data_IF_943092912386
#
_entry.id   IF_943092912386
#
_cell.length_a   1.000
_cell.length_b   1.000
_cell.length_c   1.000
_cell.angle_alpha   90.00
_cell.angle_beta   90.00
_cell.angle_gamma   90.00
#
_symmetry.space_group_name_H-M   'P 1'
#
loop_
_entity.id
_entity.type
_entity.pdbx_description
1 polymer ?
#
# COMPACT_ATOMS: atom_id res chain seq x y z
N UNK A 1 -11.70 3.58 -22.87
CA UNK A 1 -11.06 3.88 -21.10
C UNK A 1 -11.30 4.42 -20.61
N UNK A 2 -12.40 4.30 -19.54
CA UNK A 2 -13.47 5.43 -18.58
C UNK A 2 -11.88 6.07 -17.77
N UNK A 3 -12.14 7.00 -17.56
CA UNK A 3 -11.22 7.51 -16.30
C UNK A 3 -11.50 6.74 -15.31
N UNK A 4 -11.94 5.99 -14.90
CA UNK A 4 -12.10 5.31 -13.62
C UNK A 4 -11.54 3.37 -13.98
N UNK A 5 -11.38 3.15 -15.19
CA UNK A 5 -11.16 1.90 -15.62
C UNK A 5 -9.30 2.62 -15.43
N UNK A 6 -8.83 3.34 -16.00
CA UNK A 6 -7.61 4.37 -16.00
C UNK A 6 -7.26 4.26 -14.59
N UNK A 7 -7.54 4.81 -13.53
CA UNK A 7 -7.73 5.21 -12.31
C UNK A 7 -7.18 3.40 -11.56
N UNK A 8 -8.20 2.72 -11.77
CA UNK A 8 -8.27 0.88 -10.96
C UNK A 8 -7.01 0.17 -11.59
N UNK A 9 -6.54 0.78 -13.02
CA UNK A 9 -5.42 0.02 -13.72
C UNK A 9 -4.24 0.71 -13.24
N UNK A 10 -4.32 1.92 -13.25
CA UNK A 10 -3.16 2.44 -12.31
C UNK A 10 -2.92 2.13 -11.24
N UNK A 11 -3.93 1.94 -9.97
CA UNK A 11 -3.87 1.62 -9.05
C UNK A 11 -3.25 0.30 -8.62
N UNK A 12 -3.76 -0.83 -9.42
CA UNK A 12 -3.48 -1.77 -9.64
C UNK A 12 -1.94 -2.14 -9.88
N UNK A 13 -1.20 -1.18 -11.15
CA UNK A 13 0.13 -1.25 -11.32
C UNK A 13 1.08 -0.32 -9.73
N UNK A 14 0.64 0.52 -9.40
CA UNK A 14 0.95 1.24 -8.02
C UNK A 14 1.30 -0.27 -6.92
N UNK A 15 0.20 -0.70 -6.93
CA UNK A 15 0.26 -1.98 -5.67
C UNK A 15 1.39 -3.21 -6.02
N UNK A 16 1.50 -3.40 -7.80
CA UNK A 16 1.80 -4.44 -7.80
C UNK A 16 3.66 -4.72 -7.83
N UNK A 17 4.09 -3.03 -7.74
CA UNK A 17 5.36 -2.37 -7.67
C UNK A 17 5.87 -2.46 -5.86
N UNK A 18 4.88 -1.93 -5.15
CA UNK A 18 4.99 -2.08 -4.13
C UNK A 18 5.16 -3.79 -3.05
N UNK A 19 4.44 -4.26 -3.38
CA UNK A 19 4.38 -5.81 -3.52
C UNK A 19 5.53 -6.58 -3.50
N UNK A 20 6.07 -6.43 -4.61
CA UNK A 20 7.36 -6.87 -5.51
C UNK A 20 8.19 -6.22 -4.35
N UNK A 21 8.49 -4.95 -4.05
CA UNK A 21 9.38 -4.76 -2.90
C UNK A 21 9.23 -4.92 -1.66
N UNK A 22 8.19 -5.10 -1.71
CA UNK A 22 7.86 -5.93 -0.13
C UNK A 22 8.35 -7.29 0.02
N UNK A 23 7.78 -8.42 -1.18
CA UNK A 23 8.52 -9.50 -1.20
C UNK A 23 9.84 -10.37 -0.93
N UNK A 24 10.37 -8.95 -1.73
CA UNK A 24 12.01 -9.03 -2.05
C UNK A 24 12.71 -8.43 -0.88
N UNK A 25 12.00 -7.51 -0.03
CA UNK A 25 12.82 -7.47 1.24
C UNK A 25 12.23 -8.60 2.48
N UNK A 26 11.33 -9.18 2.29
CA UNK A 26 10.56 -10.32 3.04
C UNK A 26 11.70 -11.27 2.76
N UNK A 27 12.98 -11.58 1.38
CA UNK A 27 13.68 -12.68 1.71
C UNK A 27 14.90 -12.67 3.07
N UNK A 28 14.85 -11.18 3.94
CA UNK A 28 15.36 -11.37 4.75
C UNK A 28 14.79 -11.59 6.21
N UNK A 29 13.70 -12.16 6.03
CA UNK A 29 12.59 -12.40 7.40
C UNK A 29 11.17 -11.40 6.62
N UNK A 30 10.04 -11.76 6.84
CA UNK A 30 8.96 -11.24 7.19
C UNK A 30 8.66 -10.28 7.51
N UNK A 31 8.96 -10.38 8.81
CA UNK A 31 8.76 -9.07 10.29
C UNK A 31 10.20 -9.38 10.28
N UNK A 32 9.94 -7.45 11.01
CA UNK A 32 11.33 -7.39 11.82
C UNK A 32 10.82 -6.90 12.98
N UNK A 33 11.78 -6.17 13.40
CA UNK A 33 11.93 -5.84 14.88
C UNK A 33 13.00 -4.69 15.20
N UNK A 34 13.02 -3.91 15.78
CA UNK A 34 13.78 -2.96 16.51
C UNK A 34 14.29 -3.06 17.56
N UNK A 35 15.77 -3.26 17.89
CA UNK A 35 16.52 -3.90 18.64
C UNK A 35 17.74 -3.31 18.57
N UNK A 36 18.14 -2.83 20.04
CA UNK A 36 19.59 -2.13 20.35
C UNK A 36 20.39 -1.14 18.86
N UNK A 37 19.38 -0.49 19.00
CA UNK A 37 19.69 0.45 17.93
C UNK A 37 19.79 0.59 16.59
N UNK A 38 19.08 -0.98 15.92
CA UNK A 38 19.34 -2.00 14.42
C UNK A 38 18.08 -2.65 14.56
N UNK A 39 17.76 -2.56 13.20
CA UNK A 39 16.36 -3.45 12.07
C UNK A 39 16.94 -4.80 12.65
N UNK A 40 16.26 -5.72 13.12
CA UNK A 40 16.45 -7.05 12.42
C UNK A 40 15.56 -7.99 12.06
N UNK A 41 15.29 -9.02 11.59
CA UNK A 41 14.40 -9.95 11.49
C UNK A 41 14.19 -10.50 12.86
N UNK A 42 12.27 -10.62 13.14
CA UNK A 42 12.13 -10.83 14.08
C UNK A 42 12.43 -12.54 14.22
N UNK A 43 12.58 -13.30 13.27
CA UNK A 43 13.62 -14.96 13.15
C UNK A 43 14.72 -14.53 12.88
N UNK A 44 15.76 -14.93 13.64
CA UNK A 44 17.74 -14.69 13.70
C UNK A 44 17.84 -16.01 12.67
N UNK A 45 17.00 -17.24 13.06
CA UNK A 45 17.49 -18.21 12.70
C UNK A 45 17.99 -18.03 10.85
N UNK A 46 17.27 -17.24 10.33
CA UNK A 46 17.37 -17.40 8.91
C UNK A 46 17.99 -16.09 8.21
N UNK A 47 18.82 -15.32 8.93
CA UNK A 47 19.33 -14.11 9.21
C UNK A 47 20.14 -13.17 10.17
N UNK A 48 20.94 -13.71 10.97
CA UNK A 48 21.78 -13.67 12.07
C UNK A 48 22.23 -12.34 12.01
N UNK A 49 22.30 -11.06 10.81
CA UNK A 49 22.80 -9.73 11.11
C UNK A 49 21.52 -8.74 10.77
N UNK A 50 21.56 -7.59 11.22
CA UNK A 50 21.17 -6.62 10.87
C UNK A 50 20.30 -5.91 9.80
N UNK A 51 18.83 -5.73 9.48
CA UNK A 51 18.55 -5.51 8.08
C UNK A 51 19.07 -4.07 8.15
N UNK A 52 18.66 -3.56 8.70
CA UNK A 52 19.16 -1.72 9.15
C UNK A 52 19.83 -1.43 9.53
N UNK A 53 20.91 -0.54 9.94
CA UNK A 53 22.15 0.69 10.72
C UNK A 53 21.51 1.70 10.59
N UNK A 54 22.20 2.05 11.54
CA UNK A 54 22.43 3.88 11.46
C UNK A 54 23.64 4.04 10.69
N UNK A 55 23.73 5.82 10.63
CA UNK A 55 24.94 5.83 10.22
C UNK A 55 26.71 5.31 10.72
N UNK A 56 27.88 5.26 10.07
CA UNK A 56 28.79 4.45 10.49
C UNK A 56 28.89 3.33 11.19
N UNK A 57 28.02 2.60 11.04
CA UNK A 57 27.87 1.48 12.14
C UNK A 57 27.19 2.01 13.94
N UNK A 58 26.58 3.12 14.15
CA UNK A 58 25.99 3.55 15.06
C UNK A 58 24.40 2.97 14.95
N UNK A 59 23.74 3.33 16.13
CA UNK A 59 22.46 2.82 15.71
C UNK A 59 21.52 3.84 14.92
N UNK A 60 20.70 3.63 14.88
CA UNK A 60 19.30 4.03 14.62
C UNK A 60 18.45 5.06 15.58
N UNK A 61 18.10 6.19 15.72
CA UNK A 61 16.92 6.77 16.33
C UNK A 61 16.12 5.86 16.63
N UNK A 62 15.35 6.08 18.03
CA UNK A 62 14.45 5.07 18.39
C UNK A 62 13.15 5.65 17.50
N UNK A 63 12.45 6.54 16.58
CA UNK A 63 11.46 6.83 15.80
C UNK A 63 12.05 6.07 14.55
N UNK A 64 13.20 6.73 14.06
CA UNK A 64 13.15 5.61 12.43
C UNK A 64 13.38 4.26 12.73
N UNK A 65 13.73 3.82 13.79
CA UNK A 65 13.59 2.58 13.96
C UNK A 65 12.36 1.63 14.06
N UNK A 66 11.64 2.42 14.98
CA UNK A 66 10.13 2.23 14.74
C UNK A 66 9.21 2.17 14.01
N UNK A 67 9.40 3.21 13.37
CA UNK A 67 8.97 3.52 11.80
C UNK A 67 8.96 2.55 11.08
N UNK A 68 10.41 1.73 10.60
CA UNK A 68 10.86 0.85 10.06
C UNK A 68 10.29 -0.44 10.10
N UNK A 69 10.25 -0.98 11.34
CA UNK A 69 9.77 -2.01 12.12
C UNK A 69 8.24 -2.32 12.10
N UNK A 70 7.76 -0.84 11.65
CA UNK A 70 6.34 -1.25 11.66
C UNK A 70 5.90 -0.96 10.35
N UNK A 71 6.36 -0.75 9.56
CA UNK A 71 6.43 -1.10 7.87
C UNK A 71 7.22 -2.14 7.12
N UNK A 72 6.77 -3.34 8.25
CA UNK A 72 7.71 -4.80 7.75
C UNK A 72 6.82 -5.21 6.73
N UNK A 73 7.96 -5.93 6.03
CA UNK A 73 7.20 -6.62 4.54
C UNK A 73 5.92 -7.41 4.97
N UNK A 74 5.62 -8.11 5.80
CA UNK A 74 4.20 -8.94 6.08
C UNK A 74 3.39 -7.68 6.18
N UNK A 75 3.50 -6.39 7.21
CA UNK A 75 2.41 -5.56 7.58
C UNK A 75 2.24 -4.89 6.12
N UNK A 76 3.29 -4.71 5.48
CA UNK A 76 3.00 -3.69 3.81
C UNK A 76 2.20 -4.85 3.21
N UNK A 77 2.48 -6.22 3.17
CA UNK A 77 1.68 -7.31 2.04
C UNK A 77 0.58 -7.61 2.46
N UNK A 78 0.43 -6.99 3.97
CA UNK A 78 -1.04 -7.42 4.26
C UNK A 78 -2.39 -6.17 3.82
N UNK A 79 -1.44 -4.96 4.03
CA UNK A 79 -2.08 -3.65 3.60
C UNK A 79 -2.36 -3.73 1.81
N UNK A 80 -1.40 -4.17 1.30
CA UNK A 80 -1.54 -4.33 -0.29
C UNK A 80 -3.13 -5.15 -0.45
N UNK A 81 -2.81 -6.06 0.02
CA UNK A 81 -3.79 -7.11 -0.09
C UNK A 81 -5.40 -6.68 0.33
N UNK A 82 -5.25 -6.15 1.46
CA UNK A 82 -6.71 -5.29 1.66
C UNK A 82 -7.05 -4.02 1.06
N UNK A 83 -5.96 -2.93 0.39
CA UNK A 83 -6.18 -2.28 -0.51
C UNK A 83 -6.63 -3.28 -1.72
N UNK A 84 -6.17 -3.96 -2.39
CA UNK A 84 -7.07 -4.55 -3.78
C UNK A 84 -8.33 -5.42 -3.20
N UNK A 85 -8.75 -5.71 -2.45
CA UNK A 85 -10.24 -6.29 -1.81
C UNK A 85 -10.84 -5.11 -1.90
N UNK A 86 -10.77 -3.46 -1.17
CA UNK A 86 -11.00 -2.27 -1.33
C UNK A 86 -11.24 -1.82 -3.20
N UNK A 87 -10.36 -2.05 -3.93
CA UNK A 87 -10.64 -1.63 -5.02
C UNK A 87 -11.47 -2.82 -5.60
N UNK A 88 -11.52 -4.11 -5.89
CA UNK A 88 -12.10 -5.24 -6.15
C UNK A 88 -13.69 -4.79 -5.67
N UNK A 89 -13.97 -4.19 -4.24
CA UNK A 89 -15.41 -4.11 -3.76
C UNK A 89 -15.79 -3.12 -4.61
N UNK A 90 -15.15 -2.19 -4.98
CA UNK A 90 -15.97 -0.85 -6.05
C UNK A 90 -15.78 -1.10 -7.52
N UNK A 91 -16.31 -1.73 -8.19
CA UNK A 91 -16.12 -1.96 -9.72
C UNK A 91 -17.34 -0.83 -10.26
N UNK A 92 -16.52 -0.65 -11.81
CA UNK A 92 -17.73 0.13 -12.52
C UNK A 92 -18.59 -0.79 -12.88
N UNK A 93 -20.09 -0.14 -12.94
CA UNK A 93 -20.97 -1.01 -13.72
C UNK A 93 -21.05 -0.32 -14.94
N UNK A 94 -22.24 -1.03 -15.77
CA UNK A 94 -21.71 -0.63 -17.31
C UNK A 94 -23.05 0.41 -17.91
N UNK A 95 -22.96 1.79 -16.66
CA UNK A 95 -23.61 3.01 -16.75
C UNK A 95 -22.69 3.61 -16.21
N UNK A 96 -21.32 3.58 -15.94
CA UNK A 96 -20.15 4.35 -15.45
C UNK A 96 -20.37 4.66 -13.94
N UNK A 97 -20.82 4.21 -12.99
CA UNK A 97 -21.06 4.38 -11.54
C UNK A 97 -20.53 2.94 -10.91
N UNK A 98 -20.15 3.35 -9.56
CA UNK A 98 -19.72 2.22 -8.53
C UNK A 98 -21.44 1.65 -8.31
N UNK A 99 -20.81 0.14 -8.86
CA UNK A 99 -22.28 -0.44 -8.16
C UNK A 99 -22.33 -0.75 -6.68
N UNK A 100 -21.11 -0.69 -6.12
CA UNK A 100 -21.30 -0.63 -4.51
C UNK A 100 -21.79 0.29 -4.00
N UNK A 101 -21.34 1.59 -4.63
CA UNK A 101 -21.89 2.63 -3.68
C UNK A 101 -23.38 2.87 -4.35
N UNK A 102 -23.50 2.41 -5.34
CA UNK A 102 -25.15 2.42 -5.54
C UNK A 102 -26.27 1.40 -4.55
N UNK A 103 -25.62 0.15 -3.88
CA UNK A 103 -26.29 -0.82 -3.69
C UNK A 103 -27.15 -0.09 -1.73
N UNK A 104 -26.62 0.60 -1.71
CA UNK A 104 -27.05 1.50 -0.03
C UNK A 104 -28.21 1.94 0.32
N UNK A 105 -29.27 1.60 -0.84
CA UNK A 105 -30.24 2.33 -1.20
C UNK A 105 -30.34 3.94 -0.84
N UNK A 106 -29.29 4.56 -1.34
CA UNK A 106 -29.37 6.02 -1.75
C UNK A 106 -29.72 6.56 -2.73
N UNK A 107 -30.46 7.71 -3.31
CA UNK A 107 -30.70 8.12 -4.20
C UNK A 107 -29.67 8.86 -5.50
N UNK A 108 -28.42 8.97 -5.20
CA UNK A 108 -27.27 9.27 -5.85
C UNK A 108 -26.35 8.49 -6.47
N UNK A 109 -26.62 8.19 -7.68
CA UNK A 109 -25.51 7.41 -8.93
C UNK A 109 -24.11 8.24 -8.54
N UNK A 110 -23.38 7.88 -7.54
CA UNK A 110 -21.50 8.35 -7.27
C UNK A 110 -20.93 8.19 -8.95
N UNK A 111 -21.18 9.25 -9.41
CA UNK A 111 -19.93 9.15 -10.76
C UNK A 111 -18.21 8.54 -10.25
N UNK A 112 -18.32 7.06 -11.57
CA UNK A 112 -16.71 6.93 -11.17
C UNK A 112 -15.56 7.55 -11.75
N UNK A 113 -14.67 8.04 -10.91
CA UNK A 113 -14.04 7.00 -10.07
C UNK A 113 -14.52 7.83 -8.69
N UNK A 114 -15.02 6.62 -7.62
CA UNK A 114 -16.06 6.60 -6.21
C UNK A 114 -15.16 7.09 -5.63
N UNK A 115 -15.24 8.18 -4.48
CA UNK A 115 -15.12 8.91 -3.41
C UNK A 115 -13.68 8.09 -2.62
N UNK A 116 -14.30 6.72 -2.53
CA UNK A 116 -13.79 5.73 -1.98
C UNK A 116 -12.10 5.51 -2.66
N UNK A 117 -12.56 5.31 -4.32
CA UNK A 117 -11.00 5.07 -4.82
C UNK A 117 -9.94 6.27 -4.94
N UNK A 118 -10.78 7.54 -5.73
CA UNK A 118 -9.82 8.70 -5.46
C UNK A 118 -9.26 8.52 -3.95
N UNK A 119 -9.35 8.67 -2.74
CA UNK A 119 -9.18 8.40 -1.48
C UNK A 119 -7.89 7.69 -1.36
N UNK A 120 -8.32 6.48 -1.74
CA UNK A 120 -7.29 5.52 -2.02
C UNK A 120 -5.97 5.88 -3.05
N UNK A 121 -6.32 6.19 -4.30
CA UNK A 121 -5.52 7.16 -5.00
C UNK A 121 -4.61 7.69 -4.50
N UNK A 122 -4.98 8.97 -3.79
CA UNK A 122 -4.41 10.22 -2.98
C UNK A 122 -3.48 9.57 -1.94
N UNK A 123 -3.48 8.64 -1.46
CA UNK A 123 -2.38 7.52 -0.66
C UNK A 123 -1.54 7.54 -1.55
N UNK A 124 -1.40 7.24 -2.81
CA UNK A 124 -0.15 7.25 -3.60
C UNK A 124 0.29 8.04 -4.37
N UNK A 125 -0.03 9.68 -4.33
CA UNK A 125 0.18 10.83 -5.30
C UNK A 125 0.84 11.25 -5.44
N UNK A 126 2.29 10.83 -4.93
CA UNK A 126 3.54 10.72 -5.47
C UNK A 126 4.00 9.47 -6.49
N UNK A 127 3.44 8.61 -6.35
CA UNK A 127 3.60 7.75 -7.56
C UNK A 127 3.73 7.99 -8.92
N UNK A 128 4.53 7.94 -9.85
CA UNK A 128 4.59 8.47 -11.23
C UNK A 128 3.10 7.78 -11.89
N UNK A 129 2.50 8.63 -12.68
CA UNK A 129 1.53 8.53 -13.71
C UNK A 129 0.27 9.12 -12.86
N UNK A 130 0.65 9.33 -11.53
CA UNK A 130 -0.95 10.10 -10.75
C UNK A 130 -1.61 11.14 -11.54
N UNK A 131 -2.89 11.49 -11.86
CA UNK A 131 -3.51 12.56 -12.46
C UNK A 131 -3.95 13.18 -11.37
N UNK A 132 -4.30 14.46 -11.76
CA UNK A 132 -4.88 15.60 -10.54
C UNK A 132 -6.24 15.50 -10.62
N UNK A 133 -7.15 14.95 -11.46
CA UNK A 133 -8.35 14.41 -11.72
C UNK A 133 -8.71 13.37 -10.66
N UNK A 134 -7.81 12.76 -9.93
CA UNK A 134 -8.50 11.34 -8.62
C UNK A 134 -8.35 12.14 -7.53
N UNK A 135 -7.72 13.45 -7.88
CA UNK A 135 -7.91 14.09 -6.47
C UNK A 135 -9.45 14.23 -5.30
N UNK A 136 -9.57 13.75 -4.52
CA UNK A 136 -10.74 13.49 -3.93
C UNK A 136 -11.46 14.87 -3.90
#
# INVERSE_FOLDING_TARGET
MTATDDLTVWLGGVLDRIEQRAQAAANHGPTWRYSDGNIYPSDTSRHPGPIATGTYGGGLEDAHGEHIAGNDPAHVLHRIAIDRRIIAAHPIGEHGYCTNCWADGGVRSVDAPCPTLRLLAAAHDAEPGYRPEWKP
#
